data_IF_541819334501
#
_entry.id   IF_541819334501
#
_cell.length_a   1.000
_cell.length_b   1.000
_cell.length_c   1.000
_cell.angle_alpha   90.00
_cell.angle_beta   90.00
_cell.angle_gamma   90.00
#
_symmetry.space_group_name_H-M   'P 1'
#
loop_
_entity.id
_entity.type
_entity.pdbx_description
1 polymer ?
#
# COMPACT_ATOMS: atom_id res chain seq x y z
N UNK A 1 -10.89 40.16 -71.30
CA UNK A 1 -9.76 39.66 -70.26
C UNK A 1 -10.69 38.44 -69.42
N UNK A 2 -11.00 37.27 -69.78
CA UNK A 2 -11.96 36.08 -68.65
C UNK A 2 -10.68 35.47 -68.41
N UNK A 3 -10.44 36.04 -67.27
CA UNK A 3 -9.98 35.65 -66.38
C UNK A 3 -10.28 33.88 -65.99
N UNK A 4 -9.70 32.81 -66.34
CA UNK A 4 -10.16 31.32 -66.37
C UNK A 4 -10.29 31.35 -64.82
N UNK A 5 -11.65 31.10 -64.58
CA UNK A 5 -11.64 30.75 -62.93
C UNK A 5 -11.63 29.15 -62.66
N UNK A 6 -11.09 28.81 -63.35
CA UNK A 6 -10.82 26.91 -63.12
C UNK A 6 -9.55 27.15 -63.05
N UNK A 7 -8.31 27.91 -63.36
CA UNK A 7 -7.01 28.28 -62.72
C UNK A 7 -6.84 28.54 -61.19
N UNK A 8 -7.81 29.28 -61.09
CA UNK A 8 -8.27 29.99 -59.94
C UNK A 8 -8.91 29.21 -58.75
N UNK A 9 -9.69 28.43 -58.66
CA UNK A 9 -9.98 27.45 -58.06
C UNK A 9 -9.19 26.11 -58.17
N UNK A 10 -8.52 25.45 -58.97
CA UNK A 10 -7.35 24.51 -58.93
C UNK A 10 -6.42 25.21 -57.83
N UNK A 11 -6.10 26.63 -58.06
CA UNK A 11 -5.04 26.93 -56.95
C UNK A 11 -5.54 26.77 -55.57
N UNK A 12 -6.57 27.12 -55.33
CA UNK A 12 -7.55 27.12 -54.11
C UNK A 12 -7.36 25.92 -53.58
N UNK A 13 -7.95 25.02 -54.18
CA UNK A 13 -8.24 23.22 -53.89
C UNK A 13 -7.11 22.68 -53.01
N UNK A 14 -5.76 22.88 -54.56
CA UNK A 14 -4.85 22.49 -53.87
C UNK A 14 -3.86 22.59 -52.86
N UNK A 15 -4.31 24.56 -52.56
CA UNK A 15 -3.67 25.21 -51.60
C UNK A 15 -4.62 24.66 -50.25
N UNK A 16 -5.87 24.45 -50.20
CA UNK A 16 -6.45 23.92 -49.29
C UNK A 16 -6.23 22.18 -48.77
N UNK A 17 -5.91 21.07 -50.09
CA UNK A 17 -5.75 20.08 -49.18
C UNK A 17 -4.15 20.13 -48.55
N UNK A 18 -3.42 20.79 -49.52
CA UNK A 18 -1.74 20.63 -48.56
C UNK A 18 -2.09 21.48 -47.12
N UNK A 19 -3.02 22.27 -46.67
CA UNK A 19 -2.82 22.60 -45.56
C UNK A 19 -3.77 21.61 -44.54
N UNK A 20 -4.94 20.70 -45.18
CA UNK A 20 -5.43 19.91 -44.46
C UNK A 20 -4.55 18.87 -44.36
N UNK A 21 -3.43 18.45 -45.25
CA UNK A 21 -2.97 17.53 -45.28
C UNK A 21 -1.15 17.94 -43.55
N UNK A 22 -0.99 19.14 -43.80
CA UNK A 22 0.08 19.69 -42.73
C UNK A 22 -0.86 19.51 -41.39
N UNK A 23 -1.76 20.01 -41.79
CA UNK A 23 -2.84 20.13 -39.92
C UNK A 23 -3.07 18.75 -39.35
N UNK A 24 -2.85 17.68 -40.29
CA UNK A 24 -3.01 16.00 -40.35
C UNK A 24 -2.08 15.54 -39.29
N UNK A 25 -0.56 16.36 -40.41
CA UNK A 25 0.48 15.26 -40.13
C UNK A 25 1.40 16.25 -38.63
N UNK A 26 0.73 17.30 -38.44
CA UNK A 26 1.08 18.00 -37.11
C UNK A 26 0.58 17.37 -35.79
N UNK A 27 -1.22 17.75 -36.47
CA UNK A 27 -1.95 17.12 -35.03
C UNK A 27 -1.73 15.67 -34.83
N UNK A 28 -1.66 14.52 -35.34
CA UNK A 28 -1.77 13.49 -34.95
C UNK A 28 -0.49 12.93 -34.04
N UNK A 29 0.38 13.73 -33.93
CA UNK A 29 2.05 12.94 -33.44
C UNK A 29 1.36 13.95 -32.25
N UNK A 30 1.10 15.11 -31.86
CA UNK A 30 0.87 16.07 -31.02
C UNK A 30 -0.54 15.51 -30.14
N UNK A 31 -1.69 14.81 -30.67
CA UNK A 31 -2.46 14.06 -30.21
C UNK A 31 -1.61 12.81 -29.34
N UNK A 32 -0.53 12.17 -29.91
CA UNK A 32 -0.13 10.86 -29.41
C UNK A 32 0.54 11.03 -28.18
N UNK A 33 1.53 12.62 -28.60
CA UNK A 33 2.45 12.82 -27.38
C UNK A 33 1.45 13.34 -25.80
N UNK A 34 0.35 13.70 -26.31
CA UNK A 34 -0.30 14.30 -25.21
C UNK A 34 -1.07 13.32 -24.40
N UNK A 35 -1.41 12.23 -25.53
CA UNK A 35 -1.98 11.02 -25.31
C UNK A 35 -1.18 10.32 -23.78
N UNK A 36 -0.09 10.14 -24.42
CA UNK A 36 1.09 9.78 -23.72
C UNK A 36 1.69 9.86 -22.50
N UNK A 37 1.74 11.33 -22.57
CA UNK A 37 1.61 12.33 -21.43
C UNK A 37 1.04 12.37 -20.22
N UNK A 38 -0.42 12.35 -20.66
CA UNK A 38 -1.93 12.16 -19.53
C UNK A 38 -1.50 10.61 -19.06
N UNK A 39 -1.47 9.57 -19.74
CA UNK A 39 -1.46 8.67 -19.39
C UNK A 39 -0.31 8.06 -18.38
N UNK A 40 0.62 8.40 -18.84
CA UNK A 40 1.99 8.36 -17.40
C UNK A 40 1.93 9.03 -16.97
N UNK A 41 1.61 10.56 -16.92
CA UNK A 41 1.50 11.62 -15.45
C UNK A 41 0.12 11.51 -14.32
N UNK A 42 -0.67 11.15 -14.95
CA UNK A 42 -2.46 11.05 -14.26
C UNK A 42 -2.72 9.37 -14.30
N UNK A 43 -2.98 8.94 -15.50
CA UNK A 43 -3.96 7.79 -15.29
C UNK A 43 -3.33 6.60 -14.87
N UNK A 44 -1.54 6.39 -15.20
CA UNK A 44 -1.42 5.71 -14.72
C UNK A 44 -1.14 5.31 -12.49
N UNK A 45 -0.88 6.60 -12.63
CA UNK A 45 -0.76 6.60 -10.67
C UNK A 45 -2.04 6.36 -10.00
N UNK A 46 -2.82 7.42 -11.04
CA UNK A 46 -4.51 6.64 -9.78
C UNK A 46 -4.68 5.42 -10.27
N UNK A 47 -4.73 4.54 -11.36
CA UNK A 47 -5.13 3.36 -11.64
C UNK A 47 -3.87 2.67 -10.67
N UNK A 48 -2.59 3.15 -10.27
CA UNK A 48 -1.93 2.24 -9.05
C UNK A 48 -2.33 2.28 -7.80
N UNK A 49 -3.09 3.86 -7.39
CA UNK A 49 -3.40 4.01 -6.14
C UNK A 49 -4.71 2.79 -5.99
N UNK A 50 -5.99 3.52 -6.80
CA UNK A 50 -7.24 2.65 -6.79
C UNK A 50 -7.28 1.08 -6.56
N UNK A 51 -6.22 0.78 -7.40
CA UNK A 51 -5.49 -0.94 -7.34
C UNK A 51 -4.97 -1.63 -5.88
N UNK A 52 -3.93 -0.79 -5.40
CA UNK A 52 -3.61 -1.02 -4.01
C UNK A 52 -4.54 -0.58 -3.07
N UNK A 53 -5.50 0.83 -3.04
CA UNK A 53 -6.95 0.51 -2.09
C UNK A 53 -7.62 -0.65 -1.78
N UNK A 54 -7.70 -1.09 -3.26
CA UNK A 54 -8.38 -2.13 -3.27
C UNK A 54 -8.04 -3.60 -2.41
N UNK A 55 -7.20 -3.97 -3.24
CA UNK A 55 -5.78 -5.03 -2.35
C UNK A 55 -5.99 -4.44 -0.87
N UNK A 56 -5.67 -3.59 -0.32
CA UNK A 56 -6.04 -3.52 1.24
C UNK A 56 -7.01 -3.49 1.59
N UNK A 57 -8.13 -2.72 1.13
CA UNK A 57 -9.62 -3.72 1.41
C UNK A 57 -10.15 -4.79 1.55
N UNK A 58 -9.55 -5.45 0.80
CA UNK A 58 -9.14 -7.19 0.76
C UNK A 58 -8.58 -7.76 1.53
N UNK A 59 -7.57 -7.26 2.21
CA UNK A 59 -6.65 -7.90 3.31
C UNK A 59 -5.50 -8.00 2.59
N UNK A 60 -5.61 -8.03 1.02
CA UNK A 60 -4.46 -8.85 0.23
C UNK A 60 -2.89 -7.45 -0.08
N UNK A 61 -3.20 -6.08 0.39
CA UNK A 61 -2.69 -4.79 0.30
C UNK A 61 -1.05 -5.43 0.58
N UNK A 62 -0.29 -5.02 -0.81
CA UNK A 62 1.03 -4.93 -0.19
C UNK A 62 1.50 -3.23 0.12
N UNK A 63 1.31 -3.24 1.45
CA UNK A 63 1.77 -1.58 2.37
C UNK A 63 3.30 -1.05 1.88
N UNK A 64 4.10 -2.07 1.23
CA UNK A 64 5.43 -1.15 1.04
C UNK A 64 5.63 -1.07 -0.92
N UNK A 65 4.44 -1.05 -1.33
CA UNK A 65 4.22 0.06 -2.80
C UNK A 65 4.43 1.28 -2.07
N UNK A 66 5.34 2.23 -3.01
CA UNK A 66 5.45 3.65 -3.02
C UNK A 66 4.96 3.83 -4.55
N UNK A 67 3.88 4.96 -5.00
CA UNK A 67 4.60 6.00 -5.82
C UNK A 67 5.01 6.75 -5.92
N UNK A 68 5.47 7.15 -7.22
CA UNK A 68 6.81 8.07 -7.59
C UNK A 68 5.80 9.68 -7.22
N UNK A 69 5.87 9.86 -6.20
CA UNK A 69 5.71 11.68 -5.72
C UNK A 69 7.22 12.75 -6.04
N UNK A 70 7.74 12.21 -7.34
CA UNK A 70 8.68 13.32 -7.71
C UNK A 70 7.64 14.69 -8.28
N UNK A 71 6.61 14.19 -9.08
CA UNK A 71 5.49 15.62 -9.43
C UNK A 71 5.71 16.63 -8.80
N UNK A 72 5.46 17.61 -9.32
CA UNK A 72 5.37 19.35 -8.36
C UNK A 72 4.38 19.50 -8.43
N UNK A 73 3.44 18.57 -9.28
CA UNK A 73 1.51 19.21 -9.20
C UNK A 73 0.76 18.51 -8.01
N UNK A 74 -0.46 18.34 -8.21
CA UNK A 74 -1.40 17.85 -7.41
C UNK A 74 -0.94 16.33 -7.38
N UNK A 75 -0.92 15.66 -8.11
CA UNK A 75 -0.81 14.24 -8.14
C UNK A 75 0.38 13.65 -7.40
N UNK A 76 1.61 14.64 -7.99
CA UNK A 76 3.00 14.01 -7.01
C UNK A 76 2.59 14.62 -5.49
N UNK A 77 2.00 15.72 -4.84
CA UNK A 77 1.32 15.80 -3.61
C UNK A 77 0.31 14.91 -3.20
N UNK A 78 -0.54 14.30 -4.11
CA UNK A 78 -1.46 13.12 -3.53
C UNK A 78 -0.69 12.14 -3.10
N UNK A 79 0.14 11.08 -4.42
CA UNK A 79 1.07 10.40 -4.14
C UNK A 79 2.07 10.29 -2.66
N UNK A 80 2.61 11.73 -2.16
CA UNK A 80 3.22 11.59 -1.23
C UNK A 80 1.97 11.56 -0.16
N UNK A 81 0.80 12.21 -0.19
CA UNK A 81 0.06 11.45 1.21
C UNK A 81 -0.27 10.41 1.04
N UNK A 82 -0.32 9.58 0.01
CA UNK A 82 -0.64 8.56 -0.12
C UNK A 82 0.36 7.23 0.53
N UNK A 83 1.79 7.34 0.30
CA UNK A 83 2.65 6.80 0.49
C UNK A 83 2.73 6.89 1.94
N UNK A 84 2.37 8.27 2.43
CA UNK A 84 2.69 8.34 3.78
C UNK A 84 1.60 7.50 4.82
N UNK A 85 0.60 7.48 4.26
CA UNK A 85 -0.79 7.26 4.70
C UNK A 85 -0.46 5.43 4.62
N UNK A 86 0.07 4.69 3.46
CA UNK A 86 0.55 3.51 3.67
C UNK A 86 1.33 3.22 4.91
N UNK A 87 2.41 3.95 4.92
CA UNK A 87 3.52 4.08 6.09
C UNK A 87 3.27 3.81 7.07
N UNK A 88 1.83 4.57 8.03
CA UNK A 88 0.77 4.87 9.32
C UNK A 88 0.34 3.35 9.01
N UNK A 89 0.31 2.62 7.98
CA UNK A 89 -1.15 1.59 8.19
C UNK A 89 0.14 0.42 8.90
N UNK A 90 0.94 0.32 7.54
CA UNK A 90 1.94 -0.71 8.27
C UNK A 90 2.55 -0.64 9.37
N UNK A 91 3.49 0.58 10.11
CA UNK A 91 3.43 0.40 11.57
C UNK A 91 2.38 0.26 12.30
N UNK A 92 1.24 0.75 11.89
CA UNK A 92 -0.12 0.11 12.75
C UNK A 92 -0.05 -1.51 13.03
N UNK A 93 0.16 -2.05 11.84
CA UNK A 93 -0.04 -3.72 11.66
C UNK A 93 1.10 -4.25 12.34
N UNK A 94 2.13 -3.20 11.96
CA UNK A 94 3.71 -4.03 13.42
C UNK A 94 3.03 -4.13 14.76
N UNK A 95 2.87 -2.72 15.29
CA UNK A 95 2.67 -2.58 16.89
C UNK A 95 1.65 -3.38 17.25
N UNK A 96 0.42 -4.01 16.39
CA UNK A 96 -0.51 -5.25 16.77
C UNK A 96 0.60 -6.59 17.08
N UNK A 97 1.06 -7.12 16.30
CA UNK A 97 2.13 -8.02 15.73
C UNK A 97 2.84 -8.24 16.87
N UNK A 98 3.66 -6.40 17.70
CA UNK A 98 4.04 -6.69 18.35
C UNK A 98 3.88 -7.12 20.16
N UNK A 99 2.30 -6.39 19.95
CA UNK A 99 1.96 -6.26 21.28
C UNK A 99 0.99 -7.81 21.56
N UNK A 100 0.76 -8.67 20.13
CA UNK A 100 0.08 -9.92 20.51
C UNK A 100 1.55 -10.64 20.55
N UNK A 101 3.24 -10.73 19.92
CA UNK A 101 3.53 -11.36 20.70
C UNK A 101 3.64 -11.21 22.52
N UNK A 102 3.55 -9.94 22.84
CA UNK A 102 4.01 -9.53 24.45
C UNK A 102 3.41 -10.62 25.13
N UNK A 103 1.67 -10.55 25.00
CA UNK A 103 0.86 -11.34 25.08
C UNK A 103 1.21 -12.45 25.25
N UNK A 104 1.46 -13.33 24.36
CA UNK A 104 1.66 -14.86 24.52
C UNK A 104 3.05 -14.84 25.07
N UNK A 105 4.10 -14.46 24.47
CA UNK A 105 5.22 -13.84 25.77
C UNK A 105 4.77 -14.27 27.21
N UNK A 106 3.98 -13.11 27.46
CA UNK A 106 3.35 -13.45 29.20
C UNK A 106 2.24 -14.30 29.43
N UNK A 107 1.78 -15.18 28.75
CA UNK A 107 1.15 -16.43 28.72
C UNK A 107 1.91 -17.36 28.65
N UNK A 108 3.31 -17.70 28.45
CA UNK A 108 3.76 -18.86 28.59
C UNK A 108 4.74 -18.15 29.97
N UNK A 109 4.88 -17.09 30.26
CA UNK A 109 5.10 -17.03 31.93
C UNK A 109 4.58 -17.09 32.55
N UNK A 110 2.81 -16.81 32.30
CA UNK A 110 2.09 -17.34 33.67
C UNK A 110 1.79 -18.95 33.18
N UNK A 111 2.28 -19.85 32.60
CA UNK A 111 2.28 -20.93 32.55
C UNK A 111 3.21 -21.82 33.26
N UNK A 112 4.38 -20.91 32.87
CA UNK A 112 5.63 -21.71 33.50
C UNK A 112 5.94 -21.42 35.12
N UNK A 113 5.19 -20.44 35.43
CA UNK A 113 5.14 -19.45 37.03
C UNK A 113 3.64 -20.35 37.66
N UNK A 114 2.93 -20.80 37.04
CA UNK A 114 1.85 -21.44 37.76
C UNK A 114 2.76 -23.13 38.16
N UNK A 115 3.51 -23.79 37.01
CA UNK A 115 3.91 -24.96 37.63
C UNK A 115 4.60 -25.08 39.15
N UNK A 116 5.35 -23.66 39.40
CA UNK A 116 5.79 -23.70 40.79
C UNK A 116 4.96 -23.73 42.23
N UNK A 117 3.83 -23.31 41.75
CA UNK A 117 3.29 -22.83 43.25
C UNK A 117 2.84 -24.85 43.56
N UNK A 118 2.80 -25.21 42.11
CA UNK A 118 1.80 -26.82 42.04
C UNK A 118 2.57 -27.43 42.86
N UNK A 119 4.14 -27.36 42.46
CA UNK A 119 5.48 -28.09 43.11
C UNK A 119 5.57 -28.00 44.75
N UNK A 120 5.85 -26.40 44.74
CA UNK A 120 5.60 -26.41 46.11
C UNK A 120 4.77 -26.79 47.01
N UNK A 121 3.57 -26.62 46.53
CA UNK A 121 1.85 -27.39 47.28
C UNK A 121 2.68 -28.58 47.54
N UNK A 122 2.95 -29.30 46.51
CA UNK A 122 3.12 -31.22 46.92
C UNK A 122 4.35 -30.85 47.67
N UNK A 123 5.59 -29.79 47.76
CA UNK A 123 6.84 -30.32 48.29
C UNK A 123 6.34 -29.92 50.19
N UNK A 124 5.08 -29.02 50.09
CA UNK A 124 5.01 -28.22 51.34
C UNK A 124 3.92 -29.59 51.98
N UNK A 125 2.86 -30.37 51.47
CA UNK A 125 1.95 -31.23 51.80
C UNK A 125 2.94 -32.25 52.37
N UNK A 126 4.26 -33.03 51.63
CA UNK A 126 5.01 -34.06 52.05
C UNK A 126 5.84 -33.46 53.47
N UNK A 127 6.20 -32.25 53.55
CA UNK A 127 7.06 -31.70 54.73
C UNK A 127 5.82 -31.97 55.82
N UNK A 128 4.70 -30.79 55.65
CA UNK A 128 3.80 -31.65 57.22
C UNK A 128 3.43 -33.08 57.25
N UNK A 129 3.28 -34.03 56.23
CA UNK A 129 3.22 -35.19 56.68
C UNK A 129 4.14 -35.88 57.30
N UNK A 130 5.24 -35.37 57.29
CA UNK A 130 6.72 -36.13 57.67
C UNK A 130 6.63 -35.34 59.32
N UNK A 131 6.29 -33.80 59.67
CA UNK A 131 5.94 -33.29 60.51
C UNK A 131 5.05 -33.80 61.33
N UNK A 132 3.91 -34.52 61.17
CA UNK A 132 3.01 -35.03 62.00
C UNK A 132 3.31 -36.54 62.34
N UNK A 133 4.07 -37.50 61.43
CA UNK A 133 4.23 -38.67 61.68
C UNK A 133 5.58 -38.46 62.63
N UNK A 134 6.98 -37.25 62.79
CA UNK A 134 7.59 -37.49 64.17
C UNK A 134 6.89 -36.84 65.15
N UNK A 135 5.93 -36.23 65.14
CA UNK A 135 4.93 -35.94 66.23
C UNK A 135 4.22 -36.80 67.22
N UNK A 136 3.59 -37.87 66.50
CA UNK A 136 2.90 -39.19 66.31
C UNK A 136 4.39 -39.74 66.71
N UNK A 137 5.53 -39.99 66.57
CA UNK A 137 6.16 -40.68 66.93
C UNK A 137 7.18 -40.48 68.34
N UNK A 138 6.86 -39.38 68.88
CA UNK A 138 7.37 -38.86 70.25
C UNK A 138 6.17 -38.88 71.28
N UNK A 139 5.36 -39.09 71.16
CA UNK A 139 3.95 -39.38 71.95
C UNK A 139 3.84 -40.61 72.43
#
# INVERSE_FOLDING_TARGET
>A
MKISLEKTNDAVSLFRNKSILFALIVSLPLMLVVFLFVRRVVTRPLLAMSESLTLLAKGEGDLTFRLDASHRDEIGTTAASFNRMLATIADLVRHVGDSAKAVTDAAHQLTHGSARPADGSHQQNAQSEAAAQQVDALA
#
